data_IF_922556213384
#
_entry.id   IF_922556213384
#
_cell.length_a   1.000
_cell.length_b   1.000
_cell.length_c   1.000
_cell.angle_alpha   90.00
_cell.angle_beta   90.00
_cell.angle_gamma   90.00
#
_symmetry.space_group_name_H-M   'P 1'
#
loop_
_entity.id
_entity.type
_entity.pdbx_description
1 polymer ?
#
# COMPACT_ATOMS: atom_id res chain seq x y z
N UNK A 1 -15.32 -4.16 15.23
CA UNK A 1 -15.28 -3.32 14.23
C UNK A 1 -14.29 -1.94 14.83
N UNK A 2 -14.71 -1.31 15.86
CA UNK A 2 -13.91 -0.38 16.55
C UNK A 2 -12.46 -0.35 16.54
N UNK A 3 -11.72 -2.21 17.63
CA UNK A 3 -10.96 -2.56 17.83
C UNK A 3 -9.88 -2.83 16.47
N UNK A 4 -10.64 -3.16 15.18
CA UNK A 4 -10.38 -3.41 13.61
C UNK A 4 -8.85 -2.18 13.28
N UNK A 5 -9.83 -0.56 13.38
CA UNK A 5 -9.47 0.35 12.95
C UNK A 5 -8.50 0.66 14.04
N UNK A 6 -8.33 0.79 15.13
CA UNK A 6 -7.37 1.18 16.27
C UNK A 6 -6.34 0.61 16.17
N UNK A 7 -6.34 -0.72 15.89
CA UNK A 7 -5.08 -1.46 15.39
C UNK A 7 -4.52 -0.77 14.20
N UNK A 8 -5.47 -0.69 12.92
CA UNK A 8 -4.94 -0.07 12.01
C UNK A 8 -4.36 0.99 12.28
N UNK A 9 -4.41 2.16 12.94
CA UNK A 9 -4.50 3.52 13.05
C UNK A 9 -2.78 3.40 13.78
N UNK A 10 -2.82 2.31 15.41
CA UNK A 10 -1.32 2.24 15.84
C UNK A 10 -0.42 1.94 15.21
N UNK A 11 -0.70 1.01 14.08
CA UNK A 11 0.42 0.58 13.63
C UNK A 11 0.24 1.61 12.34
N UNK A 12 0.18 2.69 12.19
CA UNK A 12 0.59 3.53 10.95
C UNK A 12 0.81 4.83 11.56
N UNK A 13 0.70 4.73 12.92
CA UNK A 13 1.43 5.67 14.30
C UNK A 13 2.92 5.42 14.26
N UNK A 14 3.34 3.86 14.74
CA UNK A 14 4.20 3.17 14.79
C UNK A 14 4.95 3.14 13.19
N UNK A 15 4.35 3.15 12.24
CA UNK A 15 5.16 3.22 11.05
C UNK A 15 5.64 4.85 10.70
N UNK A 16 4.83 5.67 10.92
CA UNK A 16 5.52 7.58 11.00
C UNK A 16 6.66 7.77 12.46
N UNK A 17 6.50 6.93 13.44
CA UNK A 17 7.50 6.80 14.26
C UNK A 17 9.29 6.11 13.43
N UNK A 18 9.05 4.92 13.11
CA UNK A 18 10.11 4.30 12.09
C UNK A 18 10.46 5.05 11.29
N UNK A 19 9.51 5.94 10.14
CA UNK A 19 9.98 6.56 9.46
C UNK A 19 11.04 7.86 9.49
N UNK A 20 10.39 8.85 11.08
CA UNK A 20 10.86 9.73 11.21
C UNK A 20 12.52 9.51 11.89
N UNK A 21 12.60 8.06 12.53
CA UNK A 21 13.64 7.73 13.46
C UNK A 21 15.14 7.47 12.13
N UNK A 22 14.28 6.63 10.98
CA UNK A 22 14.87 6.25 10.47
C UNK A 22 16.12 7.38 9.30
N UNK A 23 14.94 8.72 8.76
CA UNK A 23 15.30 9.69 8.33
C UNK A 23 16.36 10.50 9.34
N UNK A 24 16.35 10.48 10.87
CA UNK A 24 17.22 11.08 11.55
C UNK A 24 18.64 10.61 11.17
N UNK A 25 18.55 8.55 11.29
CA UNK A 25 19.80 8.39 11.49
C UNK A 25 20.32 8.75 10.28
N UNK A 26 19.60 8.53 8.90
CA UNK A 26 20.15 9.00 7.50
C UNK A 26 20.98 10.42 7.74
N UNK A 27 20.21 11.31 8.11
CA UNK A 27 20.22 12.47 8.42
C UNK A 27 22.05 12.50 9.04
N UNK A 28 22.52 11.54 9.32
CA UNK A 28 23.80 12.17 10.01
C UNK A 28 24.89 12.02 8.87
N UNK A 29 24.60 11.45 7.95
CA UNK A 29 25.56 10.98 6.39
C UNK A 29 25.42 12.44 5.36
N UNK A 30 26.56 12.42 4.38
CA UNK A 30 26.30 13.51 3.36
C UNK A 30 24.81 12.76 2.33
N UNK A 31 24.37 13.51 1.44
CA UNK A 31 23.09 13.21 0.21
C UNK A 31 23.93 11.62 -0.05
N UNK A 32 25.23 11.99 -0.73
CA UNK A 32 25.69 10.83 -1.27
C UNK A 32 25.38 10.09 -2.69
N UNK A 33 25.01 11.03 -3.75
CA UNK A 33 24.27 10.67 -5.12
C UNK A 33 24.53 9.41 -5.52
N UNK A 34 25.86 9.51 -4.93
CA UNK A 34 26.50 7.74 -5.93
C UNK A 34 26.23 6.60 -5.17
N UNK A 35 25.30 6.24 -4.50
CA UNK A 35 24.79 5.50 -3.79
C UNK A 35 23.74 4.91 -4.76
N UNK A 36 22.89 5.76 -5.60
CA UNK A 36 21.70 6.08 -6.13
C UNK A 36 22.00 6.02 -7.62
N UNK A 37 23.33 6.42 -7.93
CA UNK A 37 23.90 6.67 -9.62
C UNK A 37 24.91 6.25 -10.04
N UNK A 38 25.85 5.54 -8.99
CA UNK A 38 27.40 5.00 -9.77
C UNK A 38 26.78 3.42 -9.46
N UNK A 39 26.91 2.95 -10.79
CA UNK A 39 26.70 1.74 -10.87
C UNK A 39 27.92 0.73 -11.17
N UNK A 40 27.70 -0.32 -10.37
CA UNK A 40 28.77 -1.42 -10.81
C UNK A 40 29.14 -2.05 -11.95
N UNK A 41 29.77 -3.34 -12.21
CA UNK A 41 29.80 -3.66 -13.15
C UNK A 41 29.09 -4.74 -13.78
N UNK A 42 27.72 -4.85 -13.02
CA UNK A 42 26.62 -5.37 -13.36
C UNK A 42 25.45 -4.62 -13.57
N UNK A 43 25.78 -3.18 -13.74
CA UNK A 43 24.64 -2.22 -13.75
C UNK A 43 23.92 -1.88 -12.60
N UNK A 44 24.11 -2.80 -11.67
CA UNK A 44 23.37 -2.41 -10.57
C UNK A 44 23.88 -1.44 -9.55
N UNK A 45 22.87 -0.29 -8.94
CA UNK A 45 23.41 0.75 -8.21
C UNK A 45 23.52 -0.14 -6.48
N UNK A 46 24.51 0.50 -5.61
CA UNK A 46 24.38 0.17 -4.47
C UNK A 46 23.07 -0.16 -3.89
N UNK A 47 22.35 1.07 -3.89
CA UNK A 47 20.85 0.82 -3.40
C UNK A 47 20.53 -0.15 -4.38
N UNK A 48 20.26 -0.30 -5.16
CA UNK A 48 19.69 -0.91 -6.32
C UNK A 48 20.29 -3.17 -5.41
N UNK A 49 21.87 -3.13 -5.52
CA UNK A 49 22.07 -4.02 -4.90
C UNK A 49 21.57 -4.84 -3.94
N UNK A 50 22.14 -3.64 -2.55
CA UNK A 50 21.50 -3.90 -1.34
C UNK A 50 19.67 -4.32 -0.71
N UNK A 51 19.22 -3.62 -2.01
CA UNK A 51 17.39 -3.73 -2.17
C UNK A 51 17.41 -5.59 -2.66
N UNK A 52 18.00 -5.57 -3.77
CA UNK A 52 17.49 -6.56 -4.54
C UNK A 52 18.03 -8.09 -3.32
N UNK A 53 18.98 -7.58 -2.52
CA UNK A 53 19.65 -8.76 -1.53
C UNK A 53 18.61 -9.16 -0.14
N UNK A 54 18.08 -7.91 0.11
CA UNK A 54 17.25 -8.26 1.39
C UNK A 54 15.92 -8.42 0.81
N UNK A 55 15.42 -7.85 -0.20
CA UNK A 55 14.51 -8.69 -0.83
C UNK A 55 14.06 -10.11 -1.54
N UNK A 56 15.39 -10.79 -1.52
CA UNK A 56 15.58 -11.89 -1.52
C UNK A 56 15.11 -12.79 -0.54
N UNK A 57 16.28 -12.43 0.52
CA UNK A 57 16.19 -13.34 1.57
C UNK A 57 15.12 -13.16 1.94
N UNK A 58 13.88 -12.08 2.03
CA UNK A 58 12.23 -11.63 2.44
C UNK A 58 11.90 -12.82 1.43
N UNK A 59 11.87 -13.28 0.80
CA UNK A 59 11.25 -13.84 -0.30
C UNK A 59 11.90 -15.20 -0.02
N UNK A 60 12.81 -15.65 0.13
CA UNK A 60 13.19 -17.11 1.13
C UNK A 60 12.24 -17.55 2.15
N UNK A 61 11.44 -16.54 2.78
CA UNK A 61 10.88 -16.45 3.90
C UNK A 61 9.60 -16.98 3.74
N UNK A 62 9.45 -16.47 2.10
CA UNK A 62 7.74 -16.38 1.73
C UNK A 62 7.10 -14.91 1.76
N UNK A 63 8.08 -13.81 2.37
CA UNK A 63 7.11 -12.41 2.48
C UNK A 63 6.26 -12.34 1.36
N UNK A 64 6.40 -12.22 -0.20
CA UNK A 64 5.80 -12.16 -1.07
C UNK A 64 4.92 -13.18 -1.78
N UNK A 65 4.55 -13.84 -0.56
CA UNK A 65 3.88 -15.40 -0.83
C UNK A 65 2.04 -14.41 0.15
N UNK A 66 2.08 -13.37 0.68
CA UNK A 66 0.79 -12.99 1.27
C UNK A 66 0.67 -12.21 0.22
N UNK A 67 -0.57 -11.58 0.18
CA UNK A 67 -1.34 -10.49 -0.59
C UNK A 67 -1.13 -9.14 -0.46
N UNK A 68 -0.93 -8.56 0.52
CA UNK A 68 -0.72 -7.52 1.11
C UNK A 68 1.00 -7.46 1.30
N UNK A 69 1.54 -7.88 0.57
CA UNK A 69 3.29 -7.87 0.51
C UNK A 69 3.57 -7.76 -0.91
N UNK A 70 3.96 -6.78 -1.47
CA UNK A 70 4.59 -6.67 -2.99
C UNK A 70 6.07 -6.24 -2.94
N UNK A 71 7.30 -7.20 -3.75
CA UNK A 71 8.63 -6.33 -3.93
C UNK A 71 8.66 -4.80 -4.28
N UNK A 72 9.76 -4.41 -4.13
CA UNK A 72 9.73 -3.12 -4.27
C UNK A 72 11.02 -2.64 -5.98
N UNK A 73 10.48 -2.55 -7.03
CA UNK A 73 11.51 -2.10 -7.62
C UNK A 73 11.83 -3.24 -8.70
N UNK A 74 11.87 -4.45 -8.10
CA UNK A 74 12.12 -5.76 -8.52
C UNK A 74 10.28 -6.45 -8.46
N UNK A 75 10.62 -7.67 -9.74
CA UNK A 75 9.38 -8.77 -10.20
C UNK A 75 9.34 -10.01 -9.18
N UNK A 76 8.45 -10.45 -8.66
CA UNK A 76 8.21 -11.84 -7.76
C UNK A 76 9.49 -12.69 -7.92
N UNK A 77 9.43 -12.80 -9.23
CA UNK A 77 10.05 -13.98 -9.95
C UNK A 77 11.58 -13.72 -10.79
N UNK A 78 12.03 -12.22 -10.00
CA UNK A 78 13.75 -11.91 -10.06
C UNK A 78 13.91 -12.32 -8.92
N UNK A 79 13.42 -12.57 -8.17
CA UNK A 79 13.82 -12.81 -6.66
C UNK A 79 13.74 -14.21 -6.15
N UNK A 80 14.74 -14.61 -5.01
CA UNK A 80 14.76 -16.00 -4.67
C UNK A 80 12.95 -16.53 -4.11
N UNK A 81 12.89 -17.70 -4.68
CA UNK A 81 11.74 -18.77 -4.53
C UNK A 81 11.74 -19.00 -2.70
N UNK A 82 10.37 -18.81 -2.35
CA UNK A 82 10.52 -19.74 -1.26
C UNK A 82 10.83 -20.74 -0.65
N UNK A 83 12.01 -21.07 0.86
CA UNK A 83 12.29 -22.40 0.97
C UNK A 83 11.69 -22.71 1.56
N UNK A 84 10.14 -22.58 1.94
CA UNK A 84 9.50 -23.26 2.17
C UNK A 84 7.84 -22.76 2.02
N UNK A 85 6.85 -23.83 1.48
CA UNK A 85 5.52 -23.40 1.07
C UNK A 85 4.66 -22.81 2.46
N UNK A 86 4.07 -21.76 1.87
CA UNK A 86 3.13 -21.25 2.80
C UNK A 86 1.59 -21.21 2.72
N UNK A 87 1.13 -21.21 3.32
CA UNK A 87 -0.36 -21.05 2.95
C UNK A 87 -0.78 -19.78 2.99
N UNK A 88 -1.47 -20.46 1.75
CA UNK A 88 -2.51 -19.17 0.94
C UNK A 88 -3.09 -18.39 2.17
N UNK A 89 -3.15 -16.99 2.75
CA UNK A 89 -3.55 -16.22 3.34
C UNK A 89 -4.84 -15.66 3.17
N UNK A 90 -6.10 -16.24 3.23
CA UNK A 90 -7.07 -15.81 3.28
C UNK A 90 -7.65 -14.32 3.91
N UNK A 91 -7.00 -13.41 3.27
CA UNK A 91 -6.88 -12.19 3.95
C UNK A 91 -8.70 -11.25 3.14
N UNK A 92 -9.04 -12.03 2.29
CA UNK A 92 -10.22 -11.29 1.43
C UNK A 92 -9.85 -10.32 0.89
N UNK A 93 -8.46 -9.63 0.27
CA UNK A 93 -7.91 -8.73 -0.15
C UNK A 93 -7.80 -9.28 -1.47
N UNK A 94 -8.51 -8.22 -2.15
CA UNK A 94 -8.55 -8.38 -3.86
C UNK A 94 -6.91 -7.75 -4.19
N UNK A 95 -6.05 -8.92 -4.82
CA UNK A 95 -4.87 -8.62 -5.59
C UNK A 95 -4.86 -7.51 -6.51
N UNK A 96 -4.43 -6.45 -6.10
CA UNK A 96 -4.52 -5.36 -7.18
C UNK A 96 -2.69 -5.21 -7.26
N UNK A 97 -2.21 -5.07 -8.45
CA UNK A 97 -1.08 -4.97 -8.73
C UNK A 97 -0.62 -3.49 -8.07
N UNK A 98 0.59 -3.36 -7.17
CA UNK A 98 0.92 -1.79 -7.32
C UNK A 98 1.91 -1.81 -7.49
N UNK A 99 2.46 -0.71 -8.69
CA UNK A 99 3.45 -0.47 -8.83
C UNK A 99 4.31 1.23 -8.32
N UNK A 100 4.24 1.48 -7.14
CA UNK A 100 4.59 2.88 -7.38
C UNK A 100 6.19 2.95 -6.53
N UNK A 101 6.81 2.04 -7.02
CA UNK A 101 8.07 1.72 -6.55
C UNK A 101 8.93 2.85 -7.06
N UNK A 102 9.41 3.02 -8.26
CA UNK A 102 9.97 4.45 -8.70
C UNK A 102 9.42 5.84 -7.70
N UNK A 103 8.24 6.36 -7.76
CA UNK A 103 7.62 7.62 -6.97
C UNK A 103 8.23 7.65 -5.39
N UNK A 104 7.99 6.03 -5.01
CA UNK A 104 8.12 6.15 -3.25
C UNK A 104 10.31 6.40 -3.45
N UNK A 105 10.46 5.87 -4.61
CA UNK A 105 12.07 6.15 -4.27
C UNK A 105 12.11 7.98 -4.79
N UNK A 106 12.01 8.35 -5.28
CA UNK A 106 12.14 9.54 -5.86
C UNK A 106 11.76 10.78 -4.53
N UNK A 107 10.53 10.12 -4.16
CA UNK A 107 9.92 10.77 -2.92
C UNK A 107 10.50 10.55 -1.51
N UNK A 108 11.44 10.08 -1.30
CA UNK A 108 12.46 9.80 -0.12
C UNK A 108 13.87 10.39 -0.85
N UNK A 109 14.36 10.39 -2.38
CA UNK A 109 15.76 11.07 -2.64
C UNK A 109 15.43 12.56 -2.32
N UNK A 110 14.10 12.98 -3.04
CA UNK A 110 13.76 14.10 -2.56
C UNK A 110 13.92 14.79 -1.06
N UNK A 111 13.53 14.15 -0.06
CA UNK A 111 13.55 14.47 1.47
C UNK A 111 14.75 14.15 1.81
N UNK A 112 15.62 13.30 1.04
CA UNK A 112 16.99 13.09 1.56
C UNK A 112 17.98 14.34 1.47
N UNK A 113 18.05 15.13 0.38
CA UNK A 113 17.97 15.93 -0.51
C UNK A 113 18.07 17.25 0.73
N UNK A 114 16.78 17.04 1.43
CA UNK A 114 16.42 18.25 2.04
C UNK A 114 16.97 18.12 4.04
N UNK A 115 17.22 17.31 4.00
CA UNK A 115 17.76 16.99 5.75
C UNK A 115 18.88 16.53 5.56
N UNK A 116 19.82 15.55 4.97
CA UNK A 116 21.28 15.45 4.78
C UNK A 116 21.84 17.30 3.95
N UNK A 117 23.22 16.75 4.45
CA UNK A 117 24.42 17.71 4.03
C UNK A 117 24.45 17.54 2.78
N UNK A 118 24.79 18.54 1.59
CA UNK A 118 25.23 18.62 0.29
C UNK A 118 26.93 17.70 0.37
N UNK A 119 27.41 16.70 -0.18
CA UNK A 119 28.03 16.39 -0.81
C UNK A 119 28.24 14.94 -1.14
N UNK A 120 29.55 14.69 -1.48
CA UNK A 120 29.59 13.42 -1.90
C UNK A 120 30.97 12.36 -0.92
N UNK A 121 30.89 11.01 -0.97
CA UNK A 121 32.11 10.35 -0.46
C UNK A 121 31.77 8.60 -0.37
N UNK A 122 32.48 8.26 -0.80
CA UNK A 122 32.62 6.65 -0.82
C UNK A 122 32.67 5.93 0.48
N UNK A 123 33.28 6.33 1.05
CA UNK A 123 34.01 6.12 2.12
C UNK A 123 32.62 5.16 3.38
N UNK A 124 31.08 5.52 3.21
CA UNK A 124 30.45 5.43 3.72
C UNK A 124 28.98 4.40 3.32
N UNK A 125 29.61 4.00 1.42
CA UNK A 125 28.28 3.94 0.56
C UNK A 125 27.49 2.57 1.06
N UNK A 126 28.21 1.71 1.99
CA UNK A 126 28.36 0.50 2.23
C UNK A 126 26.72 0.92 3.43
N UNK A 127 26.84 1.68 4.03
CA UNK A 127 26.21 2.16 5.40
C UNK A 127 25.02 2.69 4.73
N UNK A 128 25.11 3.94 3.72
CA UNK A 128 24.19 4.37 3.47
C UNK A 128 23.23 3.90 2.99
N UNK A 129 23.75 3.20 1.75
CA UNK A 129 22.55 2.26 1.23
C UNK A 129 21.92 1.74 2.02
N UNK A 130 22.63 0.87 2.84
CA UNK A 130 21.51 -0.27 4.25
C UNK A 130 20.39 0.78 4.48
N UNK A 131 20.79 1.95 5.10
CA UNK A 131 20.14 2.73 5.80
C UNK A 131 18.89 3.06 4.80
N UNK A 132 19.48 3.73 3.49
CA UNK A 132 18.16 3.85 2.25
C UNK A 132 17.08 2.84 1.95
N UNK A 133 17.78 1.67 2.42
CA UNK A 133 17.25 0.91 1.56
C UNK A 133 15.77 0.26 3.03
N UNK A 134 16.29 0.45 3.66
CA UNK A 134 15.28 0.20 5.52
C UNK A 134 14.54 1.18 5.20
N UNK A 135 14.91 2.45 4.86
CA UNK A 135 13.58 3.77 5.01
C UNK A 135 12.92 3.69 3.79
N UNK A 136 13.25 3.08 2.55
CA UNK A 136 12.18 2.90 1.57
C UNK A 136 11.40 1.97 1.60
N UNK A 137 11.78 0.60 2.11
CA UNK A 137 10.60 -0.53 2.60
C UNK A 137 10.05 -0.77 3.09
N UNK A 138 10.56 0.85 4.33
CA UNK A 138 9.05 1.55 5.45
C UNK A 138 8.51 2.12 4.77
N UNK A 139 8.35 3.04 3.90
CA UNK A 139 7.73 4.17 3.18
C UNK A 139 6.94 3.31 2.30
N UNK A 140 7.70 1.96 1.55
CA UNK A 140 6.73 1.25 0.69
C UNK A 140 5.58 0.50 1.53
N UNK A 141 6.20 0.16 2.53
CA UNK A 141 5.20 -0.83 3.59
C UNK A 141 4.23 0.22 3.81
N UNK A 142 4.19 1.47 4.52
CA UNK A 142 3.65 2.25 5.01
C UNK A 142 2.25 2.87 3.74
N UNK A 143 3.11 3.01 2.52
CA UNK A 143 1.78 3.23 1.04
C UNK A 143 1.44 2.17 0.60
N UNK A 144 1.87 1.37 0.64
CA UNK A 144 1.67 0.33 -0.27
C UNK A 144 0.97 -0.82 0.62
N UNK A 145 1.20 -1.48 1.41
CA UNK A 145 1.11 -2.78 2.21
C UNK A 145 -0.10 -2.20 3.15
N UNK A 146 -0.20 -0.97 3.23
CA UNK A 146 -1.71 -0.47 4.20
C UNK A 146 -2.90 -0.05 3.50
N UNK A 147 -2.53 0.30 2.29
CA UNK A 147 -3.43 0.80 1.50
C UNK A 147 -4.92 0.01 1.04
N UNK A 148 -4.30 -1.23 0.52
CA UNK A 148 -5.59 -2.16 0.99
C UNK A 148 -6.02 -2.39 1.77
N UNK A 149 -5.72 -2.74 2.97
CA UNK A 149 -6.00 -2.92 4.44
C UNK A 149 -7.04 -2.10 4.80
N UNK A 150 -6.88 -0.41 4.70
CA UNK A 150 -7.66 0.38 4.98
C UNK A 150 -9.03 0.22 3.69
N UNK A 151 -8.60 0.64 2.84
CA UNK A 151 -9.50 0.64 2.08
C UNK A 151 -10.51 -0.54 2.34
N UNK A 152 -10.08 -1.96 2.30
CA UNK A 152 -10.99 -3.28 2.70
C UNK A 152 -11.74 -3.12 4.30
N UNK A 153 -11.05 -1.59 4.87
CA UNK A 153 -11.88 -2.05 6.12
C UNK A 153 -12.95 -0.62 5.85
N UNK A 154 -12.67 0.20 4.61
CA UNK A 154 -13.52 1.41 4.32
C UNK A 154 -14.87 0.97 3.65
N UNK A 155 -14.61 -0.45 2.84
CA UNK A 155 -15.50 -1.10 2.26
C UNK A 155 -16.58 -1.92 2.93
N UNK A 156 -15.74 -2.42 3.82
CA UNK A 156 -16.65 -2.81 5.00
C UNK A 156 -17.09 -2.23 5.92
N UNK A 157 -17.22 -1.56 6.73
CA UNK A 157 -18.03 -0.13 6.50
C UNK A 157 -19.09 0.56 6.04
N UNK A 158 -18.32 0.73 4.59
CA UNK A 158 -19.51 1.47 3.43
C UNK A 158 -19.44 1.28 2.48
N UNK A 159 -20.36 0.30 2.18
CA UNK A 159 -20.09 -0.98 0.84
C UNK A 159 -20.41 -0.09 -0.31
N UNK A 160 -21.02 1.01 -0.40
CA UNK A 160 -21.46 1.87 -1.23
C UNK A 160 -20.31 2.98 -1.81
N UNK A 161 -19.55 2.62 -1.33
CA UNK A 161 -18.10 3.15 -1.61
C UNK A 161 -17.31 2.42 -3.09
N UNK A 162 -17.64 1.22 -3.00
CA UNK A 162 -17.82 0.37 -4.43
C UNK A 162 -18.45 1.02 -5.98
N UNK A 163 -19.09 1.78 -5.55
CA UNK A 163 -20.35 2.50 -6.64
C UNK A 163 -19.98 3.95 -7.06
N UNK A 164 -19.32 4.63 -6.15
CA UNK A 164 -18.97 6.52 -5.96
C UNK A 164 -18.18 6.02 -7.10
N UNK A 165 -17.77 7.84 -7.66
CA UNK A 165 -16.98 8.13 -8.79
C UNK A 165 -15.77 8.44 -8.17
N UNK A 166 -14.37 8.62 -9.02
CA UNK A 166 -13.07 8.58 -8.08
C UNK A 166 -12.83 9.83 -7.59
N UNK A 167 -13.58 11.19 -7.90
CA UNK A 167 -13.28 12.65 -7.34
C UNK A 167 -14.30 12.32 -6.27
N UNK A 168 -15.62 11.81 -5.83
CA UNK A 168 -16.09 12.01 -4.91
C UNK A 168 -15.63 10.63 -3.70
N UNK A 169 -15.22 9.58 -4.59
CA UNK A 169 -14.62 8.71 -3.39
C UNK A 169 -13.29 9.10 -2.67
N UNK A 170 -12.58 9.94 -3.45
CA UNK A 170 -11.14 10.38 -2.96
C UNK A 170 -11.60 11.59 -1.75
N UNK A 171 -12.62 12.37 -2.26
CA UNK A 171 -13.27 13.41 -0.84
C UNK A 171 -13.33 12.94 0.46
N UNK A 172 -14.77 11.79 -0.27
CA UNK A 172 -15.61 11.07 0.86
C UNK A 172 -14.20 10.24 2.17
N UNK A 173 -13.14 9.47 1.33
CA UNK A 173 -11.96 9.07 2.07
C UNK A 173 -10.97 9.83 2.86
N UNK A 174 -11.12 11.33 3.01
CA UNK A 174 -10.31 12.15 3.27
C UNK A 174 -10.63 12.67 4.56
N UNK A 175 -9.88 12.23 5.81
CA UNK A 175 -10.08 12.65 7.18
C UNK A 175 -9.11 14.28 7.58
N UNK A 176 -9.47 15.23 7.11
CA UNK A 176 -8.71 16.10 7.41
C UNK A 176 -8.17 16.81 8.42
N UNK A 177 -9.21 16.09 9.61
CA UNK A 177 -8.76 16.27 10.89
C UNK A 177 -7.82 15.17 11.36
N UNK A 178 -8.00 14.18 10.99
CA UNK A 178 -6.76 13.15 11.54
C UNK A 178 -5.61 13.28 10.17
N UNK A 179 -5.61 13.63 9.25
CA UNK A 179 -4.27 14.38 8.45
C UNK A 179 -3.86 15.09 8.83
N UNK A 180 -4.04 16.16 9.34
CA UNK A 180 -3.36 17.30 10.06
C UNK A 180 -2.85 16.32 11.37
N UNK A 181 -3.63 16.08 12.09
CA UNK A 181 -2.91 15.33 13.45
C UNK A 181 -1.68 14.51 13.09
N UNK A 182 -1.84 13.77 11.91
CA UNK A 182 -0.50 13.10 11.61
C UNK A 182 1.01 13.48 10.92
N UNK A 183 0.24 14.65 10.46
CA UNK A 183 1.81 15.68 10.26
C UNK A 183 2.12 16.79 11.24
N UNK A 184 1.48 17.30 12.17
CA UNK A 184 1.72 17.62 13.69
C UNK A 184 2.15 16.82 14.33
N UNK A 185 2.18 15.46 14.24
CA UNK A 185 2.62 14.67 15.32
C UNK A 185 4.21 14.38 14.34
N UNK A 186 3.99 13.91 13.06
CA UNK A 186 5.05 13.91 12.38
C UNK A 186 6.64 15.05 12.80
N UNK A 187 6.12 16.39 12.94
CA UNK A 187 7.05 17.64 12.42
C UNK A 187 7.21 17.47 14.59
N UNK A 188 6.48 17.24 15.98
CA UNK A 188 6.85 17.55 16.56
C UNK A 188 7.49 16.22 17.03
N UNK A 189 7.43 15.22 16.31
CA UNK A 189 8.60 13.99 16.64
C UNK A 189 10.08 14.45 16.05
N UNK A 190 9.62 14.96 14.71
CA UNK A 190 11.35 14.99 13.74
C UNK A 190 12.15 16.38 14.92
N UNK A 191 11.64 17.25 15.30
CA UNK A 191 12.02 18.43 16.62
C UNK A 191 12.54 17.36 17.64
N UNK A 192 11.96 16.47 17.99
CA UNK A 192 12.31 15.95 19.31
C UNK A 192 13.41 15.12 19.08
N UNK A 193 13.74 14.61 17.81
CA UNK A 193 14.78 13.52 17.76
C UNK A 193 15.58 14.17 17.08
N UNK A 194 15.93 15.88 16.80
CA UNK A 194 16.17 17.04 16.14
C UNK A 194 16.97 16.63 14.91
N UNK A 195 16.04 16.25 14.21
CA UNK A 195 16.13 16.08 13.03
C UNK A 195 16.63 17.33 11.92
N UNK A 196 17.44 17.24 10.93
CA UNK A 196 17.47 18.64 10.49
C UNK A 196 16.65 18.83 9.35
N UNK A 197 16.23 20.44 9.88
CA UNK A 197 15.48 21.09 8.54
C UNK A 197 13.63 20.39 8.81
N UNK A 198 13.59 20.21 10.34
CA UNK A 198 12.28 19.35 10.67
C UNK A 198 10.76 19.83 9.98
N UNK A 199 10.96 20.94 9.95
CA UNK A 199 9.90 21.51 9.45
C UNK A 199 9.31 20.99 7.69
N UNK A 200 10.08 20.45 7.16
CA UNK A 200 9.76 19.80 5.72
C UNK A 200 9.11 18.66 5.99
N UNK A 201 8.75 17.96 7.56
CA UNK A 201 7.81 16.50 7.26
C UNK A 201 6.06 16.84 7.25
N UNK A 202 5.67 18.10 7.50
CA UNK A 202 4.24 18.41 7.34
C UNK A 202 3.80 17.66 6.08
N UNK A 203 4.97 18.78 5.08
CA UNK A 203 4.82 18.05 3.59
C UNK A 203 5.16 16.99 3.14
N UNK A 204 6.11 16.63 3.52
CA UNK A 204 6.86 14.88 3.03
C UNK A 204 5.62 13.96 3.57
N UNK A 205 5.03 14.46 4.92
CA UNK A 205 3.80 13.09 5.35
C UNK A 205 2.48 13.42 4.69
N UNK A 206 2.29 14.63 3.96
CA UNK A 206 1.40 14.64 3.19
C UNK A 206 1.16 14.10 2.06
N UNK A 207 2.52 14.10 1.21
CA UNK A 207 2.89 12.87 -0.11
C UNK A 207 2.82 11.76 0.33
N UNK A 208 3.22 11.31 1.72
CA UNK A 208 2.87 9.99 1.44
C UNK A 208 1.56 9.84 2.04
N UNK A 209 0.61 10.56 2.24
CA UNK A 209 -0.93 10.53 2.93
C UNK A 209 -1.72 10.38 1.57
N UNK A 210 -1.54 11.33 0.42
CA UNK A 210 -1.71 11.79 -0.89
C UNK A 210 -1.59 10.85 -1.70
N UNK A 211 -0.46 9.71 -1.48
CA UNK A 211 -0.47 8.64 -2.25
C UNK A 211 -0.52 7.40 -1.59
N UNK A 212 -0.91 7.29 -0.54
CA UNK A 212 -2.16 6.64 0.48
C UNK A 212 -3.39 5.99 -0.10
N UNK A 213 -3.90 7.66 -0.40
CA UNK A 213 -5.29 7.98 -0.66
C UNK A 213 -5.48 7.30 -2.13
N UNK A 214 -4.28 7.76 -3.12
CA UNK A 214 -4.62 7.11 -4.43
C UNK A 214 -4.65 6.03 -3.91
N UNK A 215 -3.88 4.84 -3.88
CA UNK A 215 -3.91 3.45 -3.80
C UNK A 215 -4.91 3.03 -3.21
N UNK A 216 -5.81 3.86 -2.30
CA UNK A 216 -6.69 3.20 -2.09
C UNK A 216 -8.16 3.25 -2.56
N UNK A 217 -7.85 4.52 -3.40
CA UNK A 217 -9.14 4.54 -4.50
C UNK A 217 -8.91 3.69 -5.39
N UNK A 218 -7.99 3.56 -6.25
CA UNK A 218 -7.31 2.51 -7.13
C UNK A 218 -7.59 1.21 -6.93
N UNK A 219 -7.93 0.84 -5.37
CA UNK A 219 -8.13 -0.38 -4.80
C UNK A 219 -9.34 -0.41 -4.38
N UNK A 220 -9.83 0.18 -4.20
CA UNK A 220 -11.47 0.62 -4.06
C UNK A 220 -12.30 0.30 -5.33
N UNK A 221 -11.61 1.03 -6.59
CA UNK A 221 -12.43 0.47 -7.85
C UNK A 221 -12.37 -0.54 -8.57
N UNK A 222 -11.24 -0.73 -8.24
CA UNK A 222 -10.80 -2.74 -8.89
C UNK A 222 -11.56 -3.35 -8.30
N UNK A 223 -11.50 -3.79 -6.86
CA UNK A 223 -12.49 -4.59 -6.35
C UNK A 223 -13.78 -4.13 -6.43
N UNK A 224 -14.43 -3.10 -6.60
CA UNK A 224 -15.83 -3.01 -7.31
C UNK A 224 -16.05 -3.86 -8.49
N UNK A 225 -15.12 -3.65 -9.52
CA UNK A 225 -15.13 -4.16 -10.62
C UNK A 225 -14.90 -5.74 -10.88
N UNK A 226 -14.41 -6.44 -9.62
CA UNK A 226 -13.81 -7.65 -9.71
C UNK A 226 -15.10 -8.41 -9.08
N UNK A 227 -15.67 -7.91 -7.55
CA UNK A 227 -16.68 -8.21 -6.98
C UNK A 227 -18.33 -8.46 -7.85
N UNK A 228 -18.28 -7.49 -9.16
CA UNK A 228 -19.26 -7.23 -10.24
C UNK A 228 -19.16 -8.44 -10.76
N UNK A 229 -18.06 -8.24 -11.76
CA UNK A 229 -18.05 -10.04 -12.33
C UNK A 229 -18.35 -11.20 -11.67
N UNK A 230 -18.00 -11.11 -9.93
CA UNK A 230 -18.23 -12.52 -9.78
C UNK A 230 -19.53 -12.85 -9.12
N UNK A 231 -20.35 -12.27 -9.13
CA UNK A 231 -21.66 -12.39 -8.97
C UNK A 231 -22.31 -12.99 -10.34
N UNK A 232 -22.89 -14.25 -9.93
CA UNK A 232 -23.45 -15.03 -10.67
C UNK A 232 -24.47 -14.72 -11.51
N UNK A 233 -24.58 -14.80 -12.87
CA UNK A 233 -26.20 -14.10 -13.40
C UNK A 233 -26.67 -16.04 -12.88
N UNK A 234 -27.47 -14.92 -11.89
CA UNK A 234 -28.94 -15.98 -11.53
C UNK A 234 -29.16 -16.56 -12.96
N UNK A 235 -29.27 -17.78 -13.75
CA UNK A 235 -30.24 -17.82 -14.87
C UNK A 235 -31.52 -17.61 -15.19
N UNK A 236 -31.22 -16.16 -15.47
CA UNK A 236 -32.76 -16.02 -16.05
C UNK A 236 -33.41 -17.09 -16.10
N UNK A 237 -34.81 -17.50 -15.30
CA UNK A 237 -35.40 -18.38 -15.88
C UNK A 237 -36.36 -17.64 -16.23
N UNK A 238 -35.99 -18.32 -17.92
CA UNK A 238 -37.23 -18.12 -19.30
C UNK A 238 -38.82 -18.75 -18.14
N UNK A 239 -39.29 -17.66 -17.91
CA UNK A 239 -40.91 -17.76 -17.34
C UNK A 239 -41.70 -18.93 -18.03
N UNK A 240 -41.74 -20.46 -17.14
CA UNK A 240 -43.00 -21.09 -17.43
C UNK A 240 -44.10 -20.04 -17.21
N UNK A 241 -44.30 -19.83 -18.61
CA UNK A 241 -45.34 -19.02 -18.47
C UNK A 241 -47.25 -19.52 -17.91
N UNK A 242 -47.44 -19.04 -17.37
CA UNK A 242 -48.57 -19.68 -15.94
C UNK A 242 -49.67 -20.48 -16.72
N UNK A 243 -49.52 -21.54 -16.66
CA UNK A 243 -51.22 -22.43 -17.39
C UNK A 243 -52.16 -21.88 -16.71
N UNK A 244 -52.88 -21.47 -17.61
CA UNK A 244 -54.38 -21.19 -17.43
C UNK A 244 -54.94 -22.11 -16.80
N UNK A 245 -55.75 -21.79 -16.04
CA UNK A 245 -56.64 -22.69 -15.35
C UNK A 245 -57.78 -23.28 -16.37
N UNK A 246 -57.88 -24.46 -16.10
CA UNK A 246 -58.83 -25.26 -16.92
C UNK A 246 -60.43 -25.58 -16.78
N UNK A 247 -61.22 -24.68 -17.28
CA UNK A 247 -62.79 -24.60 -17.17
C UNK A 247 -62.90 -25.85 -16.41
N UNK A 248 -63.93 -25.97 -15.41
CA UNK A 248 -64.78 -26.88 -14.54
C UNK A 248 -65.76 -27.28 -16.08
N UNK A 249 -65.67 -27.92 -16.73
CA UNK A 249 -67.44 -28.90 -17.05
C UNK A 249 -67.82 -28.99 -16.02
N UNK A 250 -69.62 -28.01 -16.03
CA UNK A 250 -70.36 -28.99 -15.51
C UNK A 250 -70.81 -30.15 -15.83
N UNK A 251 -71.06 -31.30 -15.46
CA UNK A 251 -71.41 -32.67 -15.54
C UNK A 251 -73.37 -32.71 -15.15
N UNK A 252 -74.22 -32.27 -16.06
CA UNK A 252 -75.77 -32.12 -15.87
C UNK A 252 -75.78 -34.12 -16.00
N UNK A 253 -76.14 -34.23 -14.57
CA UNK A 253 -76.84 -35.94 -14.29
C UNK A 253 -77.54 -36.53 -15.50
N UNK A 254 -77.94 -37.69 -15.59
CA UNK A 254 -78.99 -39.06 -15.70
C UNK A 254 -78.54 -40.15 -15.29
N UNK A 255 -79.79 -40.91 -14.37
CA UNK A 255 -80.37 -41.00 -13.92
C UNK A 255 -80.51 -42.04 -12.44
#
# INVERSE_FOLDING_TARGET
MAAKIDHLRLKLDQMSERIVSGLKDRSRYLVNNGVFLEEFCNGMTWFKYRLFREQSLDSEFGRYEFEDQHPLLFKKDQLASPKRPRPHSDLGIVLVPIDNGPEILNMYRDIVGKICQIGETSDNYGEIAKLDVSNVLTLHERICGFAAKVAEYKIEKEPRTLHFDPDFLRSYLTDTEREKQVMDYALTLARKEQLPNAEVMPTFFRTIIDKTLDLEVDYILKAGENRRNQVPRSPVGFGQTPKSPEPKRAGWGTK
#
